data_IF_698487926249
#
_entry.id   IF_698487926249
#
_cell.length_a   1.000
_cell.length_b   1.000
_cell.length_c   1.000
_cell.angle_alpha   90.00
_cell.angle_beta   90.00
_cell.angle_gamma   90.00
#
_symmetry.space_group_name_H-M   'P 1'
#
loop_
_entity.id
_entity.type
_entity.pdbx_description
1 polymer ?
#
# COMPACT_ATOMS: atom_id res chain seq x y z
N UNK A 1 12.35 -15.73 -7.75
CA UNK A 1 13.94 -15.37 -6.39
C UNK A 1 13.89 -13.76 -6.06
N UNK A 2 13.51 -12.48 -6.90
CA UNK A 2 12.92 -11.36 -6.66
C UNK A 2 12.00 -11.64 -5.53
N UNK A 3 10.53 -12.02 -5.95
CA UNK A 3 9.72 -12.20 -4.80
C UNK A 3 9.72 -12.52 -3.23
N UNK A 4 10.92 -13.01 -2.95
CA UNK A 4 10.98 -14.15 -1.98
C UNK A 4 12.06 -12.87 -1.25
N UNK A 5 12.80 -12.44 -1.86
CA UNK A 5 13.76 -11.33 -1.16
C UNK A 5 12.72 -9.94 -1.13
N UNK A 6 12.12 -9.74 -1.66
CA UNK A 6 10.74 -8.32 -1.64
C UNK A 6 10.49 -8.61 -0.02
N UNK A 7 9.87 -10.04 0.15
CA UNK A 7 8.81 -10.51 1.34
C UNK A 7 10.15 -10.23 2.56
N UNK A 8 11.61 -10.39 2.41
CA UNK A 8 12.68 -10.44 3.48
C UNK A 8 12.83 -9.29 3.69
N UNK A 9 13.35 -7.95 2.79
CA UNK A 9 13.21 -7.17 2.70
C UNK A 9 12.00 -5.95 3.67
N UNK A 10 10.77 -6.84 3.49
CA UNK A 10 9.66 -6.52 4.07
C UNK A 10 9.71 -6.45 5.38
N UNK A 11 9.89 -7.51 5.78
CA UNK A 11 10.07 -8.00 7.33
C UNK A 11 11.15 -7.73 8.09
N UNK A 12 12.40 -7.39 7.14
CA UNK A 12 13.44 -6.39 8.30
C UNK A 12 13.37 -5.10 8.12
N UNK A 13 12.29 -4.59 7.41
CA UNK A 13 11.61 -2.68 7.40
C UNK A 13 11.02 -3.21 8.57
N UNK A 14 10.11 -4.31 8.39
CA UNK A 14 8.87 -4.00 9.58
C UNK A 14 9.35 -4.21 11.32
N UNK A 15 10.51 -5.25 11.40
CA UNK A 15 11.26 -5.34 12.29
C UNK A 15 12.25 -3.75 13.24
N UNK A 16 13.03 -3.10 12.11
CA UNK A 16 13.69 -2.15 12.35
C UNK A 16 12.40 -1.01 12.58
N UNK A 17 11.15 -0.97 12.62
CA UNK A 17 10.06 -0.26 12.55
C UNK A 17 9.85 -0.70 14.16
N UNK A 18 9.54 -1.60 14.70
CA UNK A 18 9.17 -2.58 15.81
C UNK A 18 10.36 -2.06 16.73
N UNK A 19 10.96 -2.47 16.40
CA UNK A 19 12.68 -2.02 17.24
C UNK A 19 12.59 -0.93 18.16
N UNK A 20 12.54 -0.02 16.70
CA UNK A 20 12.51 1.56 17.15
C UNK A 20 11.27 1.81 17.55
N UNK A 21 9.96 1.52 17.23
CA UNK A 21 9.05 1.46 18.24
C UNK A 21 9.14 1.08 19.85
N UNK A 22 9.68 0.61 20.20
CA UNK A 22 9.65 0.16 21.42
C UNK A 22 10.91 1.15 22.41
N UNK A 23 11.64 1.27 21.52
CA UNK A 23 13.49 2.01 22.37
C UNK A 23 13.07 3.43 21.82
N UNK A 24 12.68 3.80 21.35
CA UNK A 24 12.43 5.26 20.49
C UNK A 24 11.16 5.96 20.77
N UNK A 25 10.06 5.15 20.38
CA UNK A 25 8.44 5.56 20.06
C UNK A 25 8.07 6.15 21.54
N UNK A 26 8.00 4.88 22.63
CA UNK A 26 7.27 4.71 24.31
C UNK A 26 7.05 6.29 24.64
N UNK A 27 7.73 7.10 24.68
CA UNK A 27 7.40 8.23 25.08
C UNK A 27 7.28 9.52 24.37
N UNK A 28 6.94 9.26 23.16
CA UNK A 28 6.14 10.57 22.23
C UNK A 28 5.45 10.70 21.38
N UNK A 29 4.63 11.09 21.94
CA UNK A 29 2.83 10.86 21.19
C UNK A 29 3.11 11.08 19.15
N UNK A 30 3.79 12.43 19.17
CA UNK A 30 3.89 13.11 18.46
C UNK A 30 4.68 11.84 16.97
N UNK A 31 5.88 11.13 17.52
CA UNK A 31 6.36 10.56 16.37
C UNK A 31 5.97 9.20 16.96
N UNK A 32 5.09 8.75 17.27
CA UNK A 32 3.80 7.51 17.07
C UNK A 32 3.31 8.17 15.90
N UNK A 33 2.75 9.43 15.77
CA UNK A 33 1.82 9.71 14.76
C UNK A 33 1.97 10.22 13.57
N UNK A 34 3.51 10.69 13.66
CA UNK A 34 4.28 10.84 12.60
C UNK A 34 4.52 9.10 11.38
N UNK A 35 5.06 8.28 12.15
CA UNK A 35 5.40 7.06 11.83
C UNK A 35 3.63 5.96 11.19
N UNK A 36 3.03 6.49 11.86
CA UNK A 36 1.55 6.17 11.42
C UNK A 36 1.04 6.82 10.14
N UNK A 37 1.24 7.97 10.21
CA UNK A 37 1.12 8.79 8.68
C UNK A 37 1.94 8.15 7.57
N UNK A 38 3.21 8.37 7.46
CA UNK A 38 3.82 7.98 7.08
C UNK A 38 3.72 6.40 6.55
N UNK A 39 3.65 5.25 7.05
CA UNK A 39 2.87 4.26 6.92
C UNK A 39 1.35 4.06 6.12
N UNK A 40 0.69 4.87 6.94
CA UNK A 40 -0.56 4.60 6.53
C UNK A 40 -0.83 5.54 4.78
N UNK A 41 0.30 6.37 4.46
CA UNK A 41 0.80 6.75 2.97
C UNK A 41 1.33 5.64 1.87
N UNK A 42 2.36 4.65 2.46
CA UNK A 42 2.69 3.74 1.92
C UNK A 42 2.03 2.59 1.77
N UNK A 43 0.86 2.24 2.56
CA UNK A 43 0.13 1.42 2.63
C UNK A 43 -0.86 1.54 1.67
N UNK A 44 -1.73 3.10 1.04
CA UNK A 44 -2.22 3.34 0.58
C UNK A 44 -1.86 3.58 -0.77
N UNK A 45 -0.38 3.59 -1.22
CA UNK A 45 0.02 3.47 -2.48
C UNK A 45 0.11 2.49 -2.99
N UNK A 46 0.77 1.17 -1.75
CA UNK A 46 0.65 -0.48 -2.18
C UNK A 46 -0.48 -0.49 -2.58
N UNK A 47 -1.89 -0.08 -2.05
CA UNK A 47 -3.08 -0.80 -2.17
C UNK A 47 -3.81 -0.26 -3.47
N UNK A 48 -3.34 1.16 -3.77
CA UNK A 48 -3.61 1.72 -5.20
C UNK A 48 -3.16 1.23 -6.54
N UNK A 49 -1.43 0.85 -6.24
CA UNK A 49 -1.18 0.69 -7.11
C UNK A 49 -1.36 -1.31 -7.43
N UNK A 50 -1.47 -1.86 -6.10
CA UNK A 50 -2.38 -3.17 -6.45
C UNK A 50 -4.18 -3.11 -7.18
N UNK A 51 -4.50 -2.31 -6.75
CA UNK A 51 -5.53 -1.99 -6.76
C UNK A 51 -6.11 -2.11 -8.48
N UNK A 52 -4.92 -0.72 -9.20
CA UNK A 52 -4.69 -0.96 -10.72
C UNK A 52 -4.62 -1.75 -11.31
N UNK A 53 -3.23 -2.94 -11.11
CA UNK A 53 -2.86 -3.76 -11.30
C UNK A 53 -4.04 -5.29 -11.66
N UNK A 54 -4.65 -5.38 -10.67
CA UNK A 54 -5.73 -6.36 -10.62
C UNK A 54 -6.91 -6.16 -10.84
N UNK A 55 -7.35 -5.24 -10.56
CA UNK A 55 -8.91 -4.66 -11.49
C UNK A 55 -8.55 -4.24 -12.37
N UNK A 56 -9.83 -4.72 -13.45
CA UNK A 56 -9.55 -4.47 -14.98
C UNK A 56 -9.79 -2.66 -14.60
N UNK A 57 -9.06 -2.03 -15.33
CA UNK A 57 -9.71 -0.84 -15.92
C UNK A 57 -11.07 -0.89 -16.05
N UNK A 58 -11.44 -0.18 -15.76
CA UNK A 58 -12.84 0.71 -16.04
C UNK A 58 -13.36 0.52 -17.18
N UNK A 59 -13.53 -0.77 -17.83
CA UNK A 59 -14.17 -0.69 -19.22
C UNK A 59 -15.39 0.56 -19.23
N UNK A 60 -15.09 0.89 -19.77
CA UNK A 60 -16.21 1.74 -20.07
C UNK A 60 -17.45 1.18 -20.64
N UNK A 61 -18.36 0.89 -20.15
CA UNK A 61 -19.42 0.03 -19.80
C UNK A 61 -20.03 0.78 -21.21
N UNK A 62 -20.14 1.22 -22.26
CA UNK A 62 -21.11 1.44 -23.12
C UNK A 62 -21.33 -0.04 -23.31
N UNK A 63 -22.47 0.35 -22.36
CA UNK A 63 -23.66 -0.52 -22.72
C UNK A 63 -23.73 -1.39 -24.51
N UNK A 64 -23.71 -2.81 -24.89
CA UNK A 64 -23.73 -3.30 -25.97
C UNK A 64 -24.80 -2.65 -26.86
N UNK A 65 -25.99 -2.09 -26.41
CA UNK A 65 -27.32 -1.21 -26.71
C UNK A 65 -27.05 0.03 -27.59
N UNK A 66 -25.81 0.42 -27.28
CA UNK A 66 -25.43 1.75 -28.01
C UNK A 66 -24.70 1.89 -29.24
N UNK A 67 -24.18 0.13 -29.81
CA UNK A 67 -23.41 0.12 -31.19
C UNK A 67 -24.67 -0.31 -31.89
N UNK A 68 -25.53 -1.11 -31.66
CA UNK A 68 -26.99 -1.33 -32.44
C UNK A 68 -28.03 -0.12 -32.73
N UNK A 69 -27.64 0.80 -33.00
CA UNK A 69 -28.30 1.82 -33.84
C UNK A 69 -27.44 3.21 -34.39
N UNK A 70 -27.34 3.32 -35.56
CA UNK A 70 -27.17 4.08 -36.24
C UNK A 70 -26.40 3.61 -37.94
#
# INVERSE_FOLDING_TARGET
MVLKASFQLAFLAIEIILTFYDDILENSLFVKFLLFLITAILIAMGVTKLANNVLPPDKDFVSAEDEAGD
#
